data_IF_842293060682
#
_entry.id   IF_842293060682
#
_cell.length_a   1.000
_cell.length_b   1.000
_cell.length_c   1.000
_cell.angle_alpha   90.00
_cell.angle_beta   90.00
_cell.angle_gamma   90.00
#
_symmetry.space_group_name_H-M   'P 1'
#
loop_
_entity.id
_entity.type
_entity.pdbx_description
1 polymer ?
#
# COMPACT_ATOMS: atom_id res chain seq x y z
N UNK A 1 9.43 -16.70 -19.91
CA UNK A 1 9.37 -17.40 -18.71
C UNK A 1 9.16 -16.48 -17.74
N UNK A 2 7.88 -16.35 -17.34
CA UNK A 2 7.19 -14.99 -16.12
C UNK A 2 7.94 -15.68 -14.45
N UNK A 3 9.42 -15.04 -14.37
CA UNK A 3 9.72 -15.12 -13.19
C UNK A 3 8.98 -14.69 -12.02
N UNK A 4 8.51 -14.99 -10.82
CA UNK A 4 7.87 -14.85 -9.72
C UNK A 4 9.00 -14.21 -8.92
N UNK A 5 8.71 -12.20 -8.96
CA UNK A 5 9.58 -11.92 -8.18
C UNK A 5 8.95 -11.76 -6.90
N UNK A 6 10.08 -11.87 -6.30
CA UNK A 6 9.70 -11.72 -4.77
C UNK A 6 10.47 -11.34 -4.26
N UNK A 7 10.55 -9.62 -3.22
CA UNK A 7 11.37 -9.33 -2.38
C UNK A 7 10.35 -9.16 -1.08
N UNK A 8 12.03 -9.25 0.08
CA UNK A 8 11.12 -9.19 1.59
C UNK A 8 12.30 -8.05 2.16
N UNK A 9 11.21 -7.37 2.44
CA UNK A 9 11.94 -5.82 2.85
C UNK A 9 11.88 -6.34 4.72
N UNK A 10 12.73 -6.27 5.75
CA UNK A 10 12.07 -6.04 6.76
C UNK A 10 13.10 -4.92 7.49
N UNK A 11 11.99 -4.07 8.86
CA UNK A 11 12.60 -3.04 9.49
C UNK A 11 12.32 -3.07 10.79
N UNK A 12 13.14 -2.79 11.66
CA UNK A 12 12.53 -2.77 13.00
C UNK A 12 12.00 -1.32 13.63
N UNK A 13 11.12 -1.01 13.93
CA UNK A 13 10.28 0.05 14.59
C UNK A 13 10.15 -0.07 16.03
N UNK A 14 11.06 1.36 16.49
CA UNK A 14 10.78 1.78 18.09
C UNK A 14 9.77 1.75 18.63
N UNK A 15 8.67 0.78 18.19
CA UNK A 15 7.24 1.70 18.53
C UNK A 15 6.63 0.25 18.96
N UNK A 16 5.51 0.05 20.16
CA UNK A 16 4.69 -1.30 20.27
C UNK A 16 4.40 -1.54 19.09
N UNK A 17 3.64 -2.95 19.01
CA UNK A 17 3.28 -3.03 17.56
C UNK A 17 1.67 -3.17 16.99
N UNK A 18 1.13 -2.97 18.57
CA UNK A 18 -0.70 -2.01 18.02
C UNK A 18 -0.17 -0.94 17.57
N UNK A 19 0.55 -0.38 18.08
CA UNK A 19 0.66 1.30 17.71
C UNK A 19 1.28 1.25 16.27
N UNK A 20 1.96 0.24 15.85
CA UNK A 20 2.03 0.50 14.28
C UNK A 20 1.48 -0.46 13.01
N UNK A 21 0.76 -1.14 13.80
CA UNK A 21 -0.75 -1.96 13.26
C UNK A 21 -1.67 -0.99 13.17
N UNK A 22 -1.96 0.04 14.03
CA UNK A 22 -2.83 0.73 14.22
C UNK A 22 -2.44 2.05 12.75
N UNK A 23 -1.63 2.43 12.86
CA UNK A 23 -1.06 3.35 11.98
C UNK A 23 -1.16 3.02 10.53
N UNK A 24 -0.41 1.52 10.33
CA UNK A 24 -0.32 0.82 8.85
C UNK A 24 -1.94 0.61 8.06
N UNK A 25 -2.96 0.90 9.19
CA UNK A 25 -4.27 0.76 8.59
C UNK A 25 -5.07 1.67 7.78
N UNK A 26 -4.39 3.19 8.40
CA UNK A 26 -4.94 4.78 7.88
C UNK A 26 -4.13 4.60 6.39
N UNK A 27 -5.18 4.95 5.94
CA UNK A 27 -4.55 5.83 4.42
C UNK A 27 -3.94 6.77 4.07
N UNK A 28 -4.01 7.79 5.23
CA UNK A 28 -2.82 8.73 5.34
C UNK A 28 -1.76 8.54 5.80
N UNK A 29 -1.40 7.03 6.30
CA UNK A 29 -0.32 6.65 6.86
C UNK A 29 0.29 6.42 5.37
N UNK A 30 0.01 5.51 4.48
CA UNK A 30 0.58 5.40 2.75
C UNK A 30 0.60 6.81 2.15
N UNK A 31 0.08 7.58 2.40
CA UNK A 31 0.44 9.02 2.00
C UNK A 31 1.45 9.76 2.36
N UNK A 32 1.88 9.37 3.81
CA UNK A 32 3.13 9.95 4.29
C UNK A 32 4.34 9.42 3.97
N UNK A 33 4.16 8.26 4.14
CA UNK A 33 5.80 7.08 3.86
C UNK A 33 5.46 7.65 2.14
N UNK A 34 5.11 7.17 1.21
CA UNK A 34 5.14 7.52 -0.12
C UNK A 34 5.33 9.14 -0.53
N UNK A 35 4.91 9.98 0.30
CA UNK A 35 4.97 11.63 -0.12
C UNK A 35 6.60 11.83 -0.75
N UNK A 36 7.28 11.31 -0.20
CA UNK A 36 9.27 11.71 -0.67
C UNK A 36 9.20 11.58 -1.92
N UNK A 37 8.54 10.31 -2.99
CA UNK A 37 8.78 10.03 -4.15
C UNK A 37 7.40 10.02 -5.27
N UNK A 38 6.32 9.48 -4.39
CA UNK A 38 4.98 8.92 -4.71
C UNK A 38 4.12 9.87 -4.01
N UNK A 39 3.45 10.84 -4.55
CA UNK A 39 2.04 11.97 -4.67
C UNK A 39 0.88 11.06 -4.95
N UNK A 40 -0.06 11.12 -4.21
CA UNK A 40 -1.14 10.41 -4.48
C UNK A 40 -2.14 11.62 -4.93
N UNK A 41 -2.34 11.58 -6.60
CA UNK A 41 -3.08 12.56 -6.78
C UNK A 41 -4.57 12.13 -7.04
N UNK A 42 -5.38 10.70 -6.80
CA UNK A 42 -6.45 10.73 -6.61
C UNK A 42 -6.36 9.35 -6.03
N UNK A 43 -7.70 9.17 -4.62
CA UNK A 43 -7.23 7.52 -3.63
C UNK A 43 -8.98 7.79 -3.79
N UNK A 44 -8.89 6.35 -3.86
CA UNK A 44 -10.34 6.08 -4.01
C UNK A 44 -10.30 4.54 -2.86
N UNK A 45 -10.43 5.03 -1.95
CA UNK A 45 -9.97 3.63 -0.44
C UNK A 45 -11.12 4.50 0.44
N UNK A 46 -11.84 3.19 0.86
CA UNK A 46 -12.83 3.59 1.64
C UNK A 46 -12.36 3.71 3.05
N UNK A 47 -12.88 4.79 4.04
CA UNK A 47 -12.26 5.11 5.30
C UNK A 47 -11.96 3.99 6.35
N UNK A 48 -12.85 2.97 6.30
CA UNK A 48 -12.51 1.53 7.03
C UNK A 48 -11.99 0.70 6.50
N UNK A 49 -10.86 0.47 6.86
CA UNK A 49 -10.11 -1.04 5.92
C UNK A 49 -10.77 -2.18 6.60
N UNK A 50 -11.22 -3.15 5.99
CA UNK A 50 -11.55 -4.73 6.69
C UNK A 50 -11.13 -5.67 5.45
N UNK A 51 -11.65 -6.81 5.44
CA UNK A 51 -10.79 -8.09 4.12
C UNK A 51 -12.14 -7.40 3.40
N UNK A 52 -11.62 -8.13 1.64
CA UNK A 52 -12.28 -7.86 0.69
C UNK A 52 -12.54 -6.52 0.00
N UNK A 53 -12.07 -5.09 1.41
CA UNK A 53 -11.96 -3.91 0.69
C UNK A 53 -11.17 -3.75 -0.38
N UNK A 54 -10.92 -2.96 -1.53
CA UNK A 54 -10.64 -2.82 -2.97
C UNK A 54 -10.92 -1.24 -2.56
N UNK A 55 -9.22 -0.91 -2.93
CA UNK A 55 -9.00 0.47 -3.49
C UNK A 55 -8.38 0.60 -4.93
N UNK A 56 -7.75 1.79 -4.92
CA UNK A 56 -7.24 2.31 -5.92
C UNK A 56 -6.35 3.71 -5.33
N UNK A 57 -5.42 3.80 -6.36
CA UNK A 57 -4.72 5.19 -6.29
C UNK A 57 -3.97 5.82 -7.35
N UNK A 58 -4.21 6.92 -7.89
CA UNK A 58 -3.77 7.57 -9.37
C UNK A 58 -2.28 8.09 -8.20
N UNK A 59 -1.18 7.84 -9.09
CA UNK A 59 0.47 8.39 -8.33
C UNK A 59 0.95 9.46 -9.26
N UNK A 60 1.80 10.06 -9.47
CA UNK A 60 2.67 10.67 -9.56
C UNK A 60 3.90 10.84 -9.32
N UNK A 61 4.46 10.67 -9.78
CA UNK A 61 6.59 10.72 -9.29
C UNK A 61 6.94 12.41 -9.00
N UNK A 62 7.38 12.45 -7.67
CA UNK A 62 7.19 13.93 -7.63
C UNK A 62 5.90 15.34 -7.05
N UNK A 63 5.10 14.32 -7.58
CA UNK A 63 4.39 15.24 -8.04
C UNK A 63 3.79 16.01 -9.11
N UNK A 64 4.53 16.18 -10.18
CA UNK A 64 4.98 16.18 -11.83
C UNK A 64 4.75 15.40 -12.83
N UNK A 65 5.47 13.71 -12.90
CA UNK A 65 5.33 13.29 -13.52
C UNK A 65 4.43 12.15 -13.84
N UNK A 66 3.47 12.03 -14.46
CA UNK A 66 1.96 10.99 -14.47
C UNK A 66 2.68 9.64 -14.46
N UNK A 67 2.33 8.72 -13.43
CA UNK A 67 2.88 7.34 -13.06
C UNK A 67 1.68 6.25 -13.67
N UNK A 68 1.39 5.60 -12.74
CA UNK A 68 0.38 4.46 -12.48
C UNK A 68 -1.23 5.00 -11.89
N UNK A 69 -1.98 4.18 -12.21
CA UNK A 69 -3.16 3.67 -10.96
C UNK A 69 -2.65 2.17 -10.81
N UNK A 70 -2.81 2.53 -9.21
CA UNK A 70 -2.44 1.28 -8.31
C UNK A 70 -3.95 0.94 -7.71
N UNK A 71 -3.62 -0.90 -7.96
CA UNK A 71 -4.74 -1.42 -7.11
C UNK A 71 -4.69 -2.46 -6.34
N UNK A 72 -5.50 -2.36 -4.97
CA UNK A 72 -5.24 -3.19 -3.68
C UNK A 72 -6.07 -3.50 -3.61
N UNK A 73 -6.41 -4.81 -3.02
CA UNK A 73 -7.11 -5.73 -2.23
C UNK A 73 -6.88 -5.85 -0.57
N UNK A 74 -7.42 -6.63 0.17
CA UNK A 74 -7.13 -6.74 1.46
C UNK A 74 -7.26 -8.09 1.72
N UNK A 75 -7.02 -9.15 1.57
CA UNK A 75 -7.21 -10.40 1.54
C UNK A 75 -7.35 -11.07 2.98
N UNK A 76 -6.45 -10.61 3.80
CA UNK A 76 -6.46 -10.93 5.38
C UNK A 76 -5.67 -10.00 6.16
N UNK A 77 -6.69 -9.47 7.49
CA UNK A 77 -6.71 -8.26 8.13
C UNK A 77 -6.58 -9.17 10.03
N UNK A 78 -5.22 -9.63 10.03
CA UNK A 78 -4.91 -10.03 11.33
C UNK A 78 -4.37 -8.52 12.35
N UNK A 79 -4.96 -8.92 13.68
CA UNK A 79 -4.43 -7.93 14.61
C UNK A 79 -2.69 -7.01 14.82
N UNK A 80 -1.84 -7.87 13.63
CA UNK A 80 -0.28 -6.98 13.70
C UNK A 80 -0.24 -7.69 12.22
N UNK A 81 -1.13 -7.99 11.61
CA UNK A 81 -0.47 -8.26 9.67
C UNK A 81 -1.74 -7.87 8.75
N UNK A 82 -0.74 -7.23 7.75
CA UNK A 82 -1.66 -6.90 6.55
C UNK A 82 -1.40 -7.56 4.93
N UNK A 83 -2.44 -8.62 4.71
CA UNK A 83 -2.24 -9.46 3.44
C UNK A 83 -2.88 -8.85 2.57
N UNK A 84 -2.20 -8.27 1.21
CA UNK A 84 -2.76 -7.45 0.49
C UNK A 84 -2.35 -8.50 -0.93
N UNK A 85 -3.51 -8.36 -1.87
CA UNK A 85 -2.90 -8.11 -3.46
C UNK A 85 -3.24 -7.11 -4.19
N UNK A 86 -1.76 -6.76 -5.03
CA UNK A 86 -2.12 -5.52 -5.44
C UNK A 86 -1.55 -5.35 -6.72
N UNK A 87 -1.86 -4.86 -8.13
CA UNK A 87 -1.74 -4.59 -9.47
C UNK A 87 -1.62 -3.13 -9.94
N UNK A 88 -0.79 -3.67 -10.74
CA UNK A 88 -1.24 -1.97 -11.94
C UNK A 88 0.02 -1.02 -11.82
N UNK A 89 0.82 -1.45 -11.36
CA UNK A 89 2.22 -0.32 -11.11
C UNK A 89 3.17 -1.21 -12.12
N UNK A 90 4.77 -0.55 -11.87
CA UNK A 90 5.72 -1.35 -12.32
C UNK A 90 5.94 -2.88 -12.02
N UNK A 91 5.26 -3.46 -10.87
CA UNK A 91 5.33 -4.86 -10.63
C UNK A 91 4.03 -5.32 -11.47
N UNK A 92 3.40 -6.19 -12.00
CA UNK A 92 2.43 -6.24 -12.74
C UNK A 92 1.28 -6.82 -11.57
N UNK A 93 1.68 -7.77 -10.93
CA UNK A 93 1.24 -8.51 -9.43
C UNK A 93 1.73 -8.27 -8.32
N UNK A 94 1.29 -8.22 -7.19
CA UNK A 94 2.39 -8.29 -5.63
C UNK A 94 0.89 -9.02 -5.11
N UNK A 95 1.69 -10.11 -4.26
CA UNK A 95 1.12 -11.23 -3.81
C UNK A 95 1.67 -11.31 -1.96
#
# INVERSE_FOLDING_TARGET
MNGVSKVTLTTELSIPVETASALARKPEMMRHVLSPVLRIYRLDVPERIDVGTQGSARFWLFGVIPAWTHHLTIKRLDPTEIYTNEHGGPVRTWN
#
